data_IF_362527994457
#
_entry.id   IF_362527994457
#
_cell.length_a   1.000
_cell.length_b   1.000
_cell.length_c   1.000
_cell.angle_alpha   90.00
_cell.angle_beta   90.00
_cell.angle_gamma   90.00
#
_symmetry.space_group_name_H-M   'P 1'
#
loop_
_entity.id
_entity.type
_entity.pdbx_description
1 polymer ?
#
# COMPACT_ATOMS: atom_id res chain seq x y z
N UNK A 1 -4.11 7.69 -13.28
CA UNK A 1 -3.82 7.08 -13.04
C UNK A 1 -2.32 6.21 -13.96
N UNK A 2 -1.35 6.29 -12.89
CA UNK A 2 -0.34 5.46 -13.36
C UNK A 2 0.12 4.39 -12.63
N UNK A 3 0.48 3.07 -13.16
CA UNK A 3 0.74 1.74 -12.44
C UNK A 3 2.76 1.77 -12.85
N UNK A 4 3.16 1.77 -11.25
CA UNK A 4 4.82 1.32 -11.34
C UNK A 4 4.98 0.17 -10.76
N UNK A 5 5.83 -0.55 -11.75
CA UNK A 5 6.29 -1.84 -11.31
C UNK A 5 7.49 -1.67 -10.66
N UNK A 6 7.16 -2.27 -8.79
CA UNK A 6 8.04 -2.19 -7.95
C UNK A 6 9.29 -3.61 -7.96
N UNK A 7 8.44 -4.40 -8.32
CA UNK A 7 9.45 -5.91 -8.52
C UNK A 7 8.72 -6.91 -8.54
N UNK A 8 9.18 -8.07 -8.72
CA UNK A 8 7.94 -9.33 -9.42
C UNK A 8 7.05 -9.30 -7.90
N UNK A 9 5.63 -9.88 -8.48
CA UNK A 9 4.12 -9.49 -8.29
C UNK A 9 4.08 -8.42 -6.95
N UNK A 10 5.20 -6.74 -7.71
CA UNK A 10 4.61 -6.34 -6.89
C UNK A 10 4.35 -4.65 -7.30
N UNK A 11 3.10 -4.16 -7.89
CA UNK A 11 3.03 -3.07 -8.40
C UNK A 11 2.23 -2.20 -7.65
N UNK A 12 2.80 -0.37 -8.10
CA UNK A 12 2.16 0.19 -7.18
C UNK A 12 1.31 1.33 -8.14
N UNK A 13 -0.15 1.19 -7.87
CA UNK A 13 -1.09 2.50 -8.59
C UNK A 13 -1.59 3.45 -8.25
N UNK A 14 -0.55 4.74 -8.81
CA UNK A 14 -1.07 6.25 -8.13
C UNK A 14 -2.34 6.56 -9.01
N UNK A 15 -3.21 6.63 -7.97
CA UNK A 15 -4.29 7.62 -8.52
C UNK A 15 -3.92 9.19 -8.92
N UNK A 16 -4.90 9.49 -9.67
CA UNK A 16 -5.05 11.14 -9.53
C UNK A 16 -4.99 12.14 -8.48
N UNK A 17 -5.74 11.70 -7.49
CA UNK A 17 -5.86 12.46 -6.30
C UNK A 17 -4.63 12.03 -5.13
N UNK A 18 -3.04 11.25 -5.77
CA UNK A 18 -2.66 11.59 -5.07
C UNK A 18 -2.53 10.25 -4.12
N UNK A 19 -3.51 9.67 -3.76
CA UNK A 19 -3.47 7.95 -3.23
C UNK A 19 -2.71 7.62 -4.18
N UNK A 20 -1.94 6.25 -3.61
CA UNK A 20 -1.37 5.12 -3.49
C UNK A 20 -1.71 4.13 -3.32
N UNK A 21 -0.83 2.77 -3.77
CA UNK A 21 -2.23 1.67 -3.89
C UNK A 21 -0.95 0.12 -3.86
N UNK A 22 -0.74 0.04 -2.93
CA UNK A 22 0.73 -1.23 -3.34
C UNK A 22 -0.45 -2.84 -3.22
N UNK A 23 0.16 -3.31 -4.78
CA UNK A 23 -0.38 -4.72 -4.75
C UNK A 23 0.88 -5.54 -4.80
N UNK A 24 -0.32 -6.78 -4.01
CA UNK A 24 0.57 -7.97 -3.79
C UNK A 24 -0.15 -9.01 -5.08
N UNK A 25 0.75 -9.20 -6.42
CA UNK A 25 -0.52 -9.95 -7.68
C UNK A 25 -1.43 -8.64 -7.70
N UNK A 26 -2.26 -9.00 -7.95
CA UNK A 26 -3.83 -8.41 -7.83
C UNK A 26 -4.34 -8.15 -6.50
N UNK A 27 -3.93 -8.19 -5.33
CA UNK A 27 -4.73 -8.02 -4.25
C UNK A 27 -3.96 -6.68 -3.73
N UNK A 28 -4.73 -5.40 -3.63
CA UNK A 28 -4.32 -4.47 -2.62
C UNK A 28 -3.61 -4.66 -1.12
N UNK A 29 -2.73 -4.28 -1.04
CA UNK A 29 -2.22 -4.92 0.46
C UNK A 29 -1.70 -3.88 1.33
N UNK A 30 -1.21 -2.62 0.97
CA UNK A 30 -0.82 -1.30 1.56
C UNK A 30 -1.45 0.14 0.72
N UNK A 31 -1.67 0.83 1.48
CA UNK A 31 -1.45 2.08 0.51
C UNK A 31 -1.15 3.56 1.67
N UNK A 32 -1.22 4.55 0.69
CA UNK A 32 -1.42 5.79 0.70
C UNK A 32 -2.07 6.80 0.40
N UNK A 33 -2.83 7.16 1.79
CA UNK A 33 -3.67 8.08 1.49
C UNK A 33 -3.11 9.56 1.43
N UNK A 34 -3.58 10.68 0.97
CA UNK A 34 -3.38 12.04 1.24
C UNK A 34 -3.94 12.52 2.35
N UNK A 35 -3.47 13.17 3.27
CA UNK A 35 -4.27 13.71 4.45
C UNK A 35 -4.54 12.78 5.68
N UNK A 36 -4.71 11.41 5.52
CA UNK A 36 -4.41 10.29 6.52
C UNK A 36 -3.22 9.76 6.72
N UNK A 37 -2.14 8.84 5.79
CA UNK A 37 -0.84 8.86 5.85
C UNK A 37 -1.00 7.43 5.31
N UNK A 38 -0.55 6.56 6.13
CA UNK A 38 -0.23 5.01 5.25
C UNK A 38 -1.23 4.01 5.87
N UNK A 39 -1.67 3.08 5.51
CA UNK A 39 -2.48 2.04 5.60
C UNK A 39 -1.43 0.72 5.18
N UNK A 40 -1.62 -0.41 5.89
CA UNK A 40 -1.33 -1.69 5.80
C UNK A 40 -2.65 -2.49 6.27
N UNK A 41 -2.95 -3.58 5.49
CA UNK A 41 -3.51 -4.43 5.60
C UNK A 41 -3.30 -4.97 7.35
N UNK A 42 -4.32 -5.72 8.00
CA UNK A 42 -3.98 -6.25 9.19
C UNK A 42 -4.14 -7.60 8.79
N UNK A 43 -4.48 -8.27 7.58
CA UNK A 43 -4.26 -9.73 7.10
C UNK A 43 -3.04 -10.19 7.04
N UNK A 44 -2.92 -11.74 7.78
CA UNK A 44 -1.70 -12.31 7.89
C UNK A 44 -1.50 -12.68 6.71
N UNK A 45 -0.71 -12.12 5.15
CA UNK A 45 -0.36 -12.60 4.22
C UNK A 45 0.91 -13.44 4.45
N UNK A 46 1.29 -14.01 3.53
CA UNK A 46 2.73 -14.29 2.96
C UNK A 46 3.94 -14.05 3.52
N UNK A 47 5.16 -14.46 3.78
CA UNK A 47 6.24 -13.84 4.26
C UNK A 47 6.86 -12.78 3.21
N UNK A 48 6.68 -13.77 2.44
CA UNK A 48 7.26 -12.73 0.96
C UNK A 48 6.15 -10.95 0.76
N UNK A 49 5.00 -11.06 0.99
CA UNK A 49 4.04 -9.99 0.75
C UNK A 49 4.23 -9.29 1.87
N UNK A 50 4.35 -9.65 3.26
CA UNK A 50 4.61 -8.90 4.57
C UNK A 50 6.01 -8.06 4.42
N UNK A 51 7.02 -8.72 3.63
CA UNK A 51 8.44 -8.09 3.18
C UNK A 51 8.23 -7.25 2.62
N UNK A 52 7.59 -7.21 1.31
CA UNK A 52 7.08 -6.10 0.48
C UNK A 52 6.10 -4.80 1.16
N UNK A 53 5.74 -5.07 1.92
CA UNK A 53 4.72 -4.11 2.15
C UNK A 53 5.50 -3.47 3.55
N UNK A 54 6.20 -3.91 4.47
CA UNK A 54 7.39 -3.43 5.22
C UNK A 54 8.30 -2.45 5.02
N UNK A 55 8.48 -3.06 3.48
CA UNK A 55 9.84 -2.13 2.61
C UNK A 55 9.17 -1.15 1.94
N UNK A 56 7.78 -1.35 1.14
CA UNK A 56 7.29 -0.38 0.77
C UNK A 56 6.96 0.75 2.04
N UNK A 57 6.73 0.65 2.70
CA UNK A 57 5.99 1.43 4.06
C UNK A 57 7.38 2.48 4.60
N UNK A 58 8.29 1.49 5.14
CA UNK A 58 9.99 2.23 5.27
C UNK A 58 10.88 2.89 4.08
N UNK A 59 10.25 2.61 3.29
CA UNK A 59 11.27 3.26 2.32
C UNK A 59 10.02 5.07 1.80
N UNK A 60 8.79 4.49 2.13
CA UNK A 60 8.11 5.68 1.33
C UNK A 60 7.58 6.64 2.78
N UNK A 61 7.41 6.16 3.94
CA UNK A 61 6.99 6.72 5.70
C UNK A 61 8.11 7.57 5.73
N UNK A 62 9.53 7.14 5.85
CA UNK A 62 10.47 7.85 6.13
C UNK A 62 11.00 9.07 5.14
N UNK A 63 10.58 8.76 4.35
CA UNK A 63 10.93 9.81 3.05
C UNK A 63 9.96 11.09 2.91
N UNK A 64 9.03 10.14 3.60
CA UNK A 64 7.31 11.75 3.48
C UNK A 64 7.44 12.44 4.86
N UNK A 65 8.14 11.76 5.91
CA UNK A 65 7.83 12.61 7.48
C UNK A 65 6.72 11.71 8.15
N UNK A 66 6.21 10.52 7.34
CA UNK A 66 4.97 10.00 8.17
C UNK A 66 5.24 8.80 9.51
N UNK A 67 4.82 9.26 10.07
CA UNK A 67 4.98 8.82 11.56
C UNK A 67 3.69 7.67 11.69
N UNK A 68 2.66 7.98 10.88
CA UNK A 68 1.09 7.06 11.37
C UNK A 68 1.42 6.17 9.87
N UNK A 69 0.79 4.65 10.37
CA UNK A 69 0.93 4.14 9.77
C UNK A 69 0.08 2.98 10.69
N UNK A 70 -1.58 2.94 10.13
CA UNK A 70 -2.57 2.44 10.88
C UNK A 70 -2.64 1.03 9.83
N UNK A 71 -3.51 -0.35 10.78
CA UNK A 71 -3.43 -1.47 10.55
C UNK A 71 -4.99 -1.77 10.00
N UNK A 72 -5.60 -1.49 9.09
CA UNK A 72 -7.21 -1.50 8.55
C UNK A 72 -7.18 -2.92 8.01
N UNK A 73 -8.94 -3.08 7.57
CA UNK A 73 -9.13 -4.61 7.27
C UNK A 73 -8.91 -4.51 5.36
N UNK A 74 -8.96 -5.58 5.60
CA UNK A 74 -8.52 -5.77 3.84
C UNK A 74 -9.88 -5.02 2.81
N UNK A 75 -11.18 -4.91 3.34
CA UNK A 75 -12.18 -4.59 2.78
C UNK A 75 -11.78 -2.57 2.65
N UNK A 76 -10.95 -2.12 3.48
CA UNK A 76 -10.99 -0.63 2.93
C UNK A 76 -9.79 -0.31 2.16
N UNK A 77 -9.04 -1.47 2.01
CA UNK A 77 -7.94 -1.19 0.88
C UNK A 77 -9.10 -1.66 -0.65
N UNK A 78 -9.72 -2.63 0.11
CA UNK A 78 -10.22 -2.85 -1.19
C UNK A 78 -11.47 -2.09 -1.72
N UNK A 79 -11.73 -1.93 -1.12
CA UNK A 79 -12.93 -0.17 -1.66
C UNK A 79 -12.23 1.02 -2.01
N UNK A 80 -10.75 1.08 -1.55
CA UNK A 80 -10.23 2.34 -1.99
C UNK A 80 -9.50 2.12 -3.24
N UNK A 81 -9.05 0.77 -3.82
CA UNK A 81 -8.72 0.07 -5.04
C UNK A 81 -10.42 0.18 -6.25
N UNK A 82 -11.37 0.21 -4.97
CA UNK A 82 -12.67 0.05 -6.47
C UNK A 82 -12.83 -1.41 -6.53
N UNK A 83 -12.97 -2.59 -5.82
CA UNK A 83 -12.77 -3.57 -5.57
C UNK A 83 -14.26 -3.94 -4.61
#
# INVERSE_FOLDING_TARGET
MKLIPLGSNQNLVQLNSGIQILFSYKTPVAAYVPGEGYYRTNYRWSNTTTKHINKWLRSNSAARGAIIVDSVDQSTLDNLAGL
#
